data_IF_970029623481
#
_entry.id   IF_970029623481
#
_cell.length_a   1.000
_cell.length_b   1.000
_cell.length_c   1.000
_cell.angle_alpha   90.00
_cell.angle_beta   90.00
_cell.angle_gamma   90.00
#
_symmetry.space_group_name_H-M   'P 1'
#
loop_
_entity.id
_entity.type
_entity.pdbx_description
1 polymer ?
#
# COMPACT_ATOMS: atom_id res chain seq x y z
N UNK A 1 -19.63 -6.18 2.23
CA UNK A 1 -19.01 -5.53 3.15
C UNK A 1 -18.12 -6.15 2.34
N UNK A 2 -17.22 -7.00 2.04
CA UNK A 2 -16.03 -7.25 1.85
C UNK A 2 -15.40 -6.82 0.03
N UNK A 3 -16.41 -6.83 -0.58
CA UNK A 3 -16.17 -6.23 -1.87
C UNK A 3 -16.04 -4.56 -1.83
N UNK A 4 -16.85 -3.50 -0.99
CA UNK A 4 -16.09 -2.87 -0.75
C UNK A 4 -15.42 -1.88 -0.24
N UNK A 5 -14.76 -3.25 0.78
CA UNK A 5 -13.33 -3.26 1.36
C UNK A 5 -12.18 -3.27 0.39
N UNK A 6 -12.26 -3.90 -0.66
CA UNK A 6 -11.43 -4.03 -1.53
C UNK A 6 -11.51 -3.37 -2.23
N UNK A 7 -12.19 -2.65 -2.93
CA UNK A 7 -12.42 -1.18 -3.47
C UNK A 7 -11.64 0.03 -3.11
N UNK A 8 -11.67 -0.02 -1.91
CA UNK A 8 -10.76 0.71 -0.95
C UNK A 8 -9.52 0.20 -0.72
N UNK A 9 -9.25 -1.18 -0.80
CA UNK A 9 -7.84 -1.11 -1.02
C UNK A 9 -7.35 -1.32 -2.67
N UNK A 10 -7.53 -1.58 -3.39
CA UNK A 10 -7.49 -0.91 -4.39
C UNK A 10 -7.04 0.42 -4.65
N UNK A 11 -8.08 1.22 -4.22
CA UNK A 11 -7.57 2.23 -4.20
C UNK A 11 -6.80 3.09 -3.38
N UNK A 12 -6.76 2.88 -2.32
CA UNK A 12 -5.04 3.06 -1.01
C UNK A 12 -4.30 2.32 -2.16
N UNK A 13 -3.82 1.68 -2.79
CA UNK A 13 -2.61 0.72 -2.74
C UNK A 13 -2.66 1.99 -4.13
N UNK A 14 -3.41 2.64 -4.70
CA UNK A 14 -2.43 3.26 -6.06
C UNK A 14 -2.21 4.43 -5.69
N UNK A 15 -2.90 5.01 -4.60
CA UNK A 15 -2.65 6.54 -4.15
C UNK A 15 -1.34 6.14 -2.97
N UNK A 16 -1.32 5.02 -2.69
CA UNK A 16 -0.03 5.34 -1.49
C UNK A 16 1.34 5.46 -2.85
N UNK A 17 1.01 4.15 -3.82
CA UNK A 17 1.76 4.33 -4.74
C UNK A 17 2.91 5.44 -5.28
N UNK A 18 1.36 6.24 -5.65
CA UNK A 18 2.27 7.50 -5.98
C UNK A 18 2.70 7.96 -5.40
N UNK A 19 1.98 8.40 -4.17
CA UNK A 19 2.53 9.16 -2.55
C UNK A 19 4.16 8.47 -2.44
N UNK A 20 4.60 7.67 -2.48
CA UNK A 20 5.87 6.64 -2.16
C UNK A 20 6.59 7.27 -3.31
N UNK A 21 5.87 7.39 -5.10
CA UNK A 21 6.98 7.75 -6.03
C UNK A 21 7.40 9.20 -5.51
N UNK A 22 6.29 9.85 -5.18
CA UNK A 22 6.81 11.38 -4.87
C UNK A 22 8.02 11.72 -3.97
N UNK A 23 7.58 10.72 -2.85
CA UNK A 23 8.38 10.73 -1.24
C UNK A 23 9.98 10.43 -1.53
N UNK A 24 10.43 9.16 -2.78
CA UNK A 24 11.29 8.78 -3.40
C UNK A 24 12.21 10.24 -3.88
N UNK A 25 11.45 10.32 -4.88
CA UNK A 25 11.95 11.70 -5.36
C UNK A 25 12.49 12.85 -4.32
N UNK A 26 12.22 13.24 -3.31
CA UNK A 26 12.56 14.14 -2.15
C UNK A 26 13.57 13.32 -1.29
N UNK A 27 13.64 12.02 -2.02
CA UNK A 27 14.85 11.34 -0.59
C UNK A 27 16.47 11.87 -0.92
N UNK A 28 17.13 12.23 -0.02
CA UNK A 28 18.25 12.78 -0.04
C UNK A 28 19.54 11.64 -0.03
N UNK A 29 19.17 10.59 0.59
CA UNK A 29 20.08 9.39 0.67
C UNK A 29 19.49 8.30 0.05
N UNK A 30 20.77 8.10 -0.82
CA UNK A 30 20.18 6.36 -1.59
C UNK A 30 19.74 5.37 -1.26
N UNK A 31 20.29 4.96 0.30
CA UNK A 31 19.42 4.02 1.40
C UNK A 31 18.00 3.93 1.42
N UNK A 32 17.41 5.65 1.83
CA UNK A 32 16.21 6.05 1.84
C UNK A 32 15.17 5.67 0.13
N UNK A 33 16.10 6.18 -0.57
CA UNK A 33 15.42 6.10 -1.84
C UNK A 33 15.21 4.37 -2.03
N UNK A 34 16.34 3.28 -2.49
CA UNK A 34 16.19 2.08 -2.56
C UNK A 34 14.87 1.62 -1.29
N UNK A 35 14.99 2.16 -0.49
CA UNK A 35 13.83 1.70 0.84
C UNK A 35 12.28 2.02 0.50
N UNK A 36 11.76 3.39 0.01
CA UNK A 36 10.75 4.00 -0.52
C UNK A 36 10.40 2.95 -1.74
N UNK A 37 11.46 3.43 -2.89
CA UNK A 37 11.04 2.68 -4.49
C UNK A 37 10.78 1.31 -4.02
N UNK A 38 11.11 -0.02 -2.89
CA UNK A 38 10.79 -1.00 -2.81
C UNK A 38 9.06 -1.33 -2.24
N UNK A 39 8.89 -0.13 -1.56
CA UNK A 39 7.46 0.54 -0.76
C UNK A 39 6.29 0.68 -2.11
N UNK A 40 7.29 1.59 -2.72
CA UNK A 40 6.07 1.99 -3.98
C UNK A 40 6.38 0.79 -4.88
N UNK A 41 6.98 -0.29 -5.59
CA UNK A 41 6.55 -1.38 -6.33
C UNK A 41 5.85 -2.13 -5.82
N UNK A 42 5.65 -2.80 -4.57
CA UNK A 42 5.31 -3.46 -3.87
C UNK A 42 3.67 -2.35 -4.00
N UNK A 43 3.27 -1.31 -3.79
CA UNK A 43 2.30 -0.89 -3.87
C UNK A 43 1.77 -1.24 -5.01
N UNK A 44 2.30 -0.76 -6.09
CA UNK A 44 2.00 -0.93 -7.62
C UNK A 44 1.67 -2.61 -7.87
N UNK A 45 1.88 -3.32 -7.27
CA UNK A 45 1.79 -4.79 -7.49
C UNK A 45 0.40 -4.92 -6.62
N UNK A 46 0.50 -4.75 -5.36
CA UNK A 46 -0.99 -4.65 -4.89
C UNK A 46 -1.98 -4.57 -5.53
N UNK A 47 -2.06 -3.02 -5.85
CA UNK A 47 -3.05 -2.53 -6.86
C UNK A 47 -3.75 -3.48 -7.77
N UNK A 48 -2.47 -4.04 -8.53
CA UNK A 48 -3.07 -5.17 -9.97
C UNK A 48 -3.35 -6.33 -9.05
N UNK A 49 -2.99 -6.97 -8.25
CA UNK A 49 -3.18 -8.19 -7.25
C UNK A 49 -4.78 -7.85 -7.39
N UNK A 50 -5.15 -6.60 -6.42
CA UNK A 50 -6.56 -6.28 -5.50
C UNK A 50 -7.53 -6.12 -6.89
N UNK A 51 -7.05 -5.00 -7.97
CA UNK A 51 -7.59 -5.47 -9.36
C UNK A 51 -8.42 -6.57 -9.79
N UNK A 52 -7.54 -8.07 -9.77
CA UNK A 52 -7.38 -8.70 -10.71
C UNK A 52 -8.48 -9.29 -9.12
N UNK A 53 -7.93 -9.66 -7.98
CA UNK A 53 -9.19 -10.31 -7.22
C UNK A 53 -10.86 -9.39 -7.21
N UNK A 54 -11.16 -8.36 -7.68
CA UNK A 54 -12.26 -7.50 -7.76
C UNK A 54 -12.92 -8.13 -8.31
N UNK A 55 -11.74 -8.16 -9.88
CA UNK A 55 -12.31 -9.20 -11.33
C UNK A 55 -12.88 -10.41 -11.52
N UNK A 56 -12.40 -10.90 -10.21
CA UNK A 56 -12.71 -12.65 -10.08
C UNK A 56 -13.91 -12.72 -9.34
N UNK A 57 -14.64 -11.70 -8.14
CA UNK A 57 -15.66 -11.51 -7.65
C UNK A 57 -16.70 -10.44 -8.53
N UNK A 58 -16.43 -9.65 -9.71
CA UNK A 58 -17.47 -9.03 -10.02
C UNK A 58 -17.56 -8.99 -11.38
N UNK A 59 -16.47 -9.94 -12.00
CA UNK A 59 -16.37 -9.65 -14.22
C UNK A 59 -15.79 -8.73 -14.02
N UNK A 60 -15.15 -7.27 -13.52
CA UNK A 60 -14.86 -6.07 -14.13
C UNK A 60 -13.94 -5.51 -13.29
N UNK A 61 -13.09 -4.84 -14.09
CA UNK A 61 -12.10 -4.04 -13.25
C UNK A 61 -12.76 -2.85 -12.29
N UNK A 62 -12.38 -2.49 -11.35
CA UNK A 62 -12.96 -0.58 -10.39
C UNK A 62 -12.29 -0.44 -11.24
N UNK A 63 -13.48 0.84 -11.56
CA UNK A 63 -12.91 2.28 -11.66
C UNK A 63 -12.75 3.07 -10.31
N UNK A 64 -12.00 4.06 -9.99
CA UNK A 64 -11.90 5.04 -9.45
C UNK A 64 -11.40 5.99 -9.63
N UNK A 65 -11.49 7.80 -8.78
CA UNK A 65 -11.07 8.86 -8.84
C UNK A 65 -10.01 8.41 -8.49
N UNK A 66 -8.66 8.78 -8.58
CA UNK A 66 -7.13 9.32 -8.66
C UNK A 66 -7.39 10.15 -7.50
N UNK A 67 -6.85 10.29 -6.51
CA UNK A 67 -6.55 10.96 -5.41
C UNK A 67 -4.97 10.53 -5.03
N UNK A 68 -4.53 12.22 -5.29
CA UNK A 68 -3.15 12.80 -4.59
C UNK A 68 -2.89 13.17 -3.58
N UNK A 69 -1.55 12.34 -2.75
CA UNK A 69 -1.44 13.02 -1.23
C UNK A 69 -0.06 13.90 -1.17
N UNK A 70 -0.12 14.49 -0.93
CA UNK A 70 1.20 15.66 -0.44
C UNK A 70 1.58 15.74 1.11
N UNK A 71 2.68 15.65 1.01
CA UNK A 71 3.00 15.76 2.85
C UNK A 71 4.09 16.89 2.75
N UNK A 72 4.02 18.11 3.41
CA UNK A 72 4.43 19.52 3.76
C UNK A 72 6.79 19.21 3.86
N UNK A 73 6.75 18.14 4.50
CA UNK A 73 8.14 17.63 4.63
C UNK A 73 8.90 16.10 4.47
N UNK A 74 9.58 15.90 3.90
CA UNK A 74 9.99 14.35 3.68
C UNK A 74 9.81 13.64 5.03
N UNK A 75 10.14 14.37 6.17
CA UNK A 75 9.97 13.98 7.38
C UNK A 75 8.53 13.25 7.70
N UNK A 76 7.31 14.18 7.48
CA UNK A 76 6.13 14.20 7.59
C UNK A 76 6.09 12.82 6.66
N UNK A 77 6.56 13.27 5.31
CA UNK A 77 5.95 11.63 4.23
C UNK A 77 5.88 10.81 4.99
N UNK A 78 7.34 10.40 5.44
CA UNK A 78 7.94 9.29 5.56
C UNK A 78 6.64 8.74 7.36
N UNK A 79 6.38 9.37 8.14
CA UNK A 79 5.80 9.22 9.13
C UNK A 79 4.64 8.62 8.83
N UNK A 80 3.76 9.93 7.60
CA UNK A 80 2.27 9.18 7.12
C UNK A 80 2.61 8.07 6.53
N UNK A 81 3.96 7.98 5.34
CA UNK A 81 3.80 6.17 4.95
C UNK A 81 4.16 4.87 6.39
N UNK A 82 4.54 5.62 6.93
CA UNK A 82 4.61 4.24 8.37
C UNK A 82 3.05 4.33 8.95
N UNK A 83 2.56 5.26 9.24
CA UNK A 83 1.28 5.18 9.54
C UNK A 83 0.42 4.10 8.74
N UNK A 84 0.11 4.67 7.17
CA UNK A 84 -1.22 4.03 6.85
C UNK A 84 -0.13 2.46 6.32
N UNK A 85 0.98 2.34 6.06
CA UNK A 85 1.46 0.40 6.36
C UNK A 85 1.06 -0.36 7.80
N UNK A 86 0.79 0.51 8.87
CA UNK A 86 0.70 -0.77 9.48
C UNK A 86 -1.19 -0.61 9.80
N UNK A 87 -1.62 0.87 9.72
CA UNK A 87 -3.17 0.67 9.82
C UNK A 87 -3.53 -0.92 8.23
N UNK A 88 -2.72 -0.52 6.96
CA UNK A 88 -3.17 -1.52 6.32
C UNK A 88 -2.73 -3.11 6.25
N UNK A 89 -1.43 -3.10 7.47
CA UNK A 89 -1.37 -4.23 8.30
C UNK A 89 -2.92 -4.90 9.13
N UNK A 90 -3.21 -4.04 9.21
CA UNK A 90 -3.97 -4.63 10.22
C UNK A 90 -5.40 -4.82 9.11
N UNK A 91 -5.85 -3.63 8.27
CA UNK A 91 -7.36 -3.64 7.15
C UNK A 91 -6.91 -5.44 6.54
N UNK A 92 -5.88 -5.16 6.16
CA UNK A 92 -5.72 -6.45 5.25
C UNK A 92 -5.54 -7.77 6.04
N UNK A 93 -5.62 -7.68 7.43
CA UNK A 93 -5.41 -9.40 8.21
C UNK A 93 -6.97 -9.55 8.16
N UNK A 94 -7.96 -8.11 8.59
CA UNK A 94 -9.28 -8.40 8.67
C UNK A 94 -10.15 -8.99 7.74
N UNK A 95 -9.84 -8.10 6.54
CA UNK A 95 -10.27 -8.83 4.74
C UNK A 95 -9.69 -9.65 4.42
N UNK A 96 -8.74 -10.65 4.80
CA UNK A 96 -8.34 -11.80 5.06
C UNK A 96 -8.70 -13.08 5.90
N UNK A 97 -9.49 -12.40 7.03
CA UNK A 97 -10.38 -13.53 7.26
C UNK A 97 -11.60 -13.37 7.11
N UNK A 98 -12.41 -12.31 6.29
CA UNK A 98 -13.58 -12.33 6.06
C UNK A 98 -13.76 -12.56 4.29
N UNK A 99 -12.78 -13.18 3.95
CA UNK A 99 -12.47 -13.45 2.28
C UNK A 99 -13.84 -14.67 1.86
N UNK A 100 -14.36 -14.62 0.84
CA UNK A 100 -15.22 -15.44 0.20
C UNK A 100 -14.81 -16.56 -0.60
N UNK A 101 -13.40 -16.69 -0.49
CA UNK A 101 -13.13 -17.99 -1.50
C UNK A 101 -11.62 -17.87 -1.92
N UNK A 102 -10.83 -18.87 -1.79
CA UNK A 102 -9.57 -19.38 -1.96
C UNK A 102 -8.99 -18.86 -3.09
N UNK A 103 -9.81 -18.69 -4.30
CA UNK A 103 -9.54 -17.62 -5.66
C UNK A 103 -8.84 -16.29 -5.32
N UNK A 104 -9.02 -15.68 -4.22
CA UNK A 104 -8.40 -14.76 -4.12
C UNK A 104 -7.58 -14.31 -2.68
N UNK A 105 -7.13 -15.83 -2.32
CA UNK A 105 -6.43 -16.08 -1.08
C UNK A 105 -4.76 -15.02 -1.31
N UNK A 106 -4.79 -15.66 -1.95
CA UNK A 106 -3.07 -15.37 -2.46
C UNK A 106 -2.73 -13.43 -2.62
N UNK A 107 -3.62 -13.13 -3.64
CA UNK A 107 -3.57 -11.48 -3.54
C UNK A 107 -3.48 -10.97 -2.55
N UNK A 108 -4.97 -11.34 -1.12
CA UNK A 108 -5.08 -10.72 -0.19
C UNK A 108 -3.95 -11.22 1.02
N UNK A 109 -3.55 -11.96 0.85
CA UNK A 109 -1.93 -12.88 1.95
C UNK A 109 -0.71 -12.05 1.85
N UNK A 110 -0.73 -11.76 -0.04
CA UNK A 110 0.80 -11.15 -0.62
C UNK A 110 0.78 -9.44 0.48
N UNK A 111 -0.50 -9.15 -0.05
CA UNK A 111 -0.70 -7.52 0.58
C UNK A 111 -0.75 -7.82 1.67
N UNK A 112 -1.30 -8.22 2.51
CA UNK A 112 -1.53 -8.34 4.09
C UNK A 112 0.53 -8.68 4.60
N UNK A 113 0.78 -9.32 4.11
CA UNK A 113 2.20 -9.92 4.41
C UNK A 113 3.11 -8.75 4.14
N UNK A 114 3.50 -7.83 3.13
CA UNK A 114 3.87 -6.79 2.11
C UNK A 114 4.07 -5.80 3.72
N UNK A 115 2.97 -5.33 3.58
CA UNK A 115 2.65 -4.30 4.54
C UNK A 115 3.40 -3.98 5.72
N UNK A 116 3.94 -4.99 6.85
CA UNK A 116 4.50 -5.18 7.97
C UNK A 116 5.71 -4.70 7.66
N UNK A 117 6.49 -5.84 6.22
CA UNK A 117 7.76 -5.22 6.00
C UNK A 117 8.22 -3.58 5.17
N UNK A 118 6.68 -3.02 4.66
CA UNK A 118 6.95 -1.25 3.96
C UNK A 118 7.23 -0.56 5.38
N UNK A 119 6.54 -0.90 6.51
CA UNK A 119 5.88 -0.16 7.77
C UNK A 119 7.71 -0.37 8.36
N UNK A 120 8.47 -1.59 8.53
CA UNK A 120 9.76 -1.73 9.09
C UNK A 120 10.49 -0.56 8.08
N UNK A 121 10.86 -0.50 7.30
CA UNK A 121 11.31 0.26 5.78
C UNK A 121 11.31 1.53 6.64
N UNK A 122 9.97 2.37 6.41
CA UNK A 122 9.60 3.87 7.06
C UNK A 122 9.94 3.96 8.33
N UNK A 123 9.86 3.02 9.16
CA UNK A 123 10.36 2.79 10.68
C UNK A 123 12.18 2.97 10.76
N UNK A 124 12.57 2.39 10.01
CA UNK A 124 14.05 2.82 9.76
C UNK A 124 14.06 4.30 9.60
N UNK A 125 13.94 4.60 8.07
CA UNK A 125 14.27 5.71 7.91
C UNK A 125 13.55 6.80 8.76
N UNK A 126 12.38 6.98 9.15
CA UNK A 126 12.14 7.66 10.13
C UNK A 126 12.69 8.29 11.50
N UNK A 127 13.62 6.86 11.59
CA UNK A 127 14.76 6.80 13.41
C UNK A 127 15.88 7.58 12.42
N UNK A 128 16.21 7.32 11.15
CA UNK A 128 17.51 8.13 10.94
C UNK A 128 17.41 9.97 10.37
N UNK A 129 15.94 9.89 10.59
CA UNK A 129 15.78 11.30 9.83
C UNK A 129 15.83 11.61 11.18
N UNK A 130 17.03 12.92 11.52
CA UNK A 130 16.47 13.50 12.70
C UNK A 130 15.43 15.27 12.41
#
# INVERSE_FOLDING_TARGET
>A
MFIRDLQTGISHSWTSGNFYKELKANANNTVYEKLIAKAENDKYKHYELLQYAYFLQVGEYHSFKKEERTAATFREGVLGALKEELKSAVFYRDLLMDFPGWQIYKPLFTVMADAPVNAVRFSYIYKEIK
#
